data_IF_772484081008
#
_entry.id   IF_772484081008
#
_cell.length_a   1.000
_cell.length_b   1.000
_cell.length_c   1.000
_cell.angle_alpha   90.00
_cell.angle_beta   90.00
_cell.angle_gamma   90.00
#
_symmetry.space_group_name_H-M   'P 1'
#
loop_
_entity.id
_entity.type
_entity.pdbx_description
1 polymer ?
#
# COMPACT_ATOMS: atom_id res chain seq x y z
N UNK A 1 -1.95 -9.05 -30.56
CA UNK A 1 -2.15 -9.50 -29.64
C UNK A 1 -2.89 -8.47 -28.51
N UNK A 2 -3.91 -7.68 -28.95
CA UNK A 2 -4.56 -7.02 -28.83
C UNK A 2 -5.84 -6.27 -28.91
N UNK A 3 -7.12 -7.33 -29.11
CA UNK A 3 -8.57 -6.67 -28.86
C UNK A 3 -9.67 -7.37 -27.60
N UNK A 4 -8.63 -8.53 -27.35
CA UNK A 4 -9.15 -9.12 -26.26
C UNK A 4 -8.74 -8.02 -24.74
N UNK A 5 -7.07 -8.15 -24.54
CA UNK A 5 -6.98 -7.19 -23.42
C UNK A 5 -7.53 -6.01 -23.23
N UNK A 6 -7.90 -5.30 -24.45
CA UNK A 6 -8.17 -3.97 -24.35
C UNK A 6 -10.01 -3.73 -24.09
N UNK A 7 -10.68 -4.56 -24.00
CA UNK A 7 -12.12 -4.58 -23.63
C UNK A 7 -12.26 -5.39 -21.86
N UNK A 8 -10.98 -6.41 -21.57
CA UNK A 8 -11.14 -6.85 -19.92
C UNK A 8 -10.26 -5.35 -19.66
N UNK A 9 -9.53 -4.73 -19.74
CA UNK A 9 -9.16 -3.51 -19.19
C UNK A 9 -9.96 -2.36 -18.78
N UNK A 10 -10.71 -2.04 -19.91
CA UNK A 10 -12.12 -1.47 -19.72
C UNK A 10 -13.17 -1.80 -18.68
N UNK A 11 -13.72 -2.66 -18.64
CA UNK A 11 -14.70 -3.80 -17.76
C UNK A 11 -13.99 -3.79 -16.48
N UNK A 12 -12.48 -3.89 -16.49
CA UNK A 12 -11.70 -3.91 -15.03
C UNK A 12 -11.98 -2.40 -14.94
N UNK A 13 -11.75 -1.38 -15.57
CA UNK A 13 -11.79 -0.11 -15.01
C UNK A 13 -12.96 0.49 -14.44
N UNK A 14 -14.28 0.08 -15.74
CA UNK A 14 -15.61 0.53 -15.17
C UNK A 14 -15.95 0.07 -13.54
N UNK A 15 -15.60 -1.30 -13.84
CA UNK A 15 -16.03 -2.02 -12.48
C UNK A 15 -15.16 -1.28 -11.17
N UNK A 16 -14.16 -1.14 -11.15
CA UNK A 16 -13.62 -0.46 -10.39
C UNK A 16 -13.90 1.13 -9.64
N UNK A 17 -14.60 1.90 -10.99
CA UNK A 17 -15.37 3.01 -10.82
C UNK A 17 -16.47 2.90 -10.28
N UNK A 18 -17.34 1.77 -10.35
CA UNK A 18 -18.32 2.16 -9.61
C UNK A 18 -18.16 0.81 -8.47
N UNK A 19 -17.42 0.15 -7.70
CA UNK A 19 -16.79 0.15 -6.50
C UNK A 19 -16.64 1.11 -5.73
N UNK A 20 -15.94 1.91 -6.03
CA UNK A 20 -15.32 3.09 -5.48
C UNK A 20 -16.39 4.49 -5.79
N UNK A 21 -17.71 4.61 -6.57
CA UNK A 21 -18.87 5.17 -6.43
C UNK A 21 -19.63 4.78 -5.50
N UNK A 22 -19.95 3.49 -5.34
CA UNK A 22 -20.57 2.97 -4.65
C UNK A 22 -20.27 2.89 -3.01
N UNK A 23 -18.87 2.82 -2.86
CA UNK A 23 -17.98 2.75 -1.51
C UNK A 23 -18.34 4.03 -1.15
N UNK A 24 -18.08 5.22 -1.67
CA UNK A 24 -18.33 6.51 -1.37
C UNK A 24 -19.90 6.54 -1.01
N UNK A 25 -20.76 6.36 -1.54
CA UNK A 25 -22.36 6.30 -1.20
C UNK A 25 -22.64 5.60 0.42
N UNK A 26 -21.85 4.32 0.47
CA UNK A 26 -22.13 3.69 1.65
C UNK A 26 -21.56 4.32 2.89
N UNK A 27 -20.33 5.03 2.81
CA UNK A 27 -19.83 6.05 3.44
C UNK A 27 -20.71 7.00 4.04
N UNK A 28 -21.36 7.52 3.12
CA UNK A 28 -21.97 8.84 3.30
C UNK A 28 -23.28 8.17 3.76
N UNK A 29 -23.76 7.36 3.32
CA UNK A 29 -24.99 6.87 3.93
C UNK A 29 -25.19 6.86 5.79
N UNK A 30 -23.43 6.77 6.08
CA UNK A 30 -23.45 6.37 7.79
C UNK A 30 -23.76 7.62 8.05
N UNK A 31 -23.17 9.03 7.62
CA UNK A 31 -24.02 10.58 7.92
C UNK A 31 -25.17 10.97 7.80
N UNK A 32 -26.07 10.35 6.52
CA UNK A 32 -27.48 10.37 6.08
C UNK A 32 -28.38 9.62 7.34
N UNK A 33 -28.35 8.38 7.98
CA UNK A 33 -28.89 7.49 8.00
C UNK A 33 -29.00 8.52 9.80
N UNK A 34 -27.15 8.76 10.33
CA UNK A 34 -27.21 9.50 11.27
C UNK A 34 -27.91 10.78 11.83
N UNK A 35 -28.41 11.62 10.68
CA UNK A 35 -28.49 12.71 10.77
C UNK A 35 -30.30 12.75 10.93
N UNK A 36 -30.63 11.82 10.19
CA UNK A 36 -32.08 11.58 9.81
C UNK A 36 -32.46 10.88 10.83
N UNK A 37 -31.84 10.11 12.04
CA UNK A 37 -32.40 9.76 12.85
C UNK A 37 -32.37 10.72 14.28
N UNK A 38 -31.36 11.55 14.23
CA UNK A 38 -31.34 12.87 15.15
C UNK A 38 -32.74 13.47 15.07
N UNK A 39 -32.66 14.07 13.67
CA UNK A 39 -33.78 14.53 13.24
C UNK A 39 -35.13 13.91 13.32
N UNK A 40 -35.46 12.72 13.47
CA UNK A 40 -36.76 12.02 14.02
C UNK A 40 -36.75 12.16 15.49
N UNK A 41 -35.69 12.05 16.18
CA UNK A 41 -35.62 11.63 17.68
C UNK A 41 -36.09 13.48 17.96
N UNK A 42 -36.13 14.26 17.17
CA UNK A 42 -36.94 16.02 17.71
C UNK A 42 -37.99 16.34 16.88
N UNK A 43 -38.51 15.12 16.61
CA UNK A 43 -39.65 15.18 15.77
C UNK A 43 -39.84 16.32 14.91
N UNK A 44 -39.17 16.08 14.07
CA UNK A 44 -38.71 17.38 12.77
C UNK A 44 -39.99 16.51 11.96
N UNK A 45 -39.85 15.52 11.87
CA UNK A 45 -40.85 14.44 10.94
C UNK A 45 -41.74 13.61 11.55
N UNK A 46 -42.52 14.59 12.25
CA UNK A 46 -43.50 14.09 13.01
C UNK A 46 -43.22 13.37 14.84
N UNK A 47 -44.50 13.13 15.49
CA UNK A 47 -44.43 13.17 16.88
C UNK A 47 -43.61 11.12 16.77
N UNK A 48 -42.39 11.58 17.37
CA UNK A 48 -42.25 9.83 17.39
C UNK A 48 -42.58 9.66 18.94
N UNK A 49 -42.74 8.16 19.58
CA UNK A 49 -42.82 8.00 20.92
C UNK A 49 -41.57 7.75 21.64
N UNK A 50 -41.96 8.16 23.39
CA UNK A 50 -40.45 8.40 23.95
C UNK A 50 -39.30 7.66 23.82
N UNK A 51 -40.02 5.85 23.70
CA UNK A 51 -38.85 4.66 23.35
C UNK A 51 -38.49 5.15 21.53
N UNK A 52 -38.85 4.99 21.21
CA UNK A 52 -38.47 5.93 19.28
C UNK A 52 -37.38 7.25 19.70
N UNK A 53 -37.96 7.91 20.15
CA UNK A 53 -36.67 8.75 20.40
C UNK A 53 -35.76 8.31 21.03
N UNK A 54 -35.67 7.93 21.99
CA UNK A 54 -34.38 7.35 22.66
C UNK A 54 -33.55 6.57 21.70
N UNK A 55 -34.13 5.53 21.06
CA UNK A 55 -33.25 4.51 20.17
C UNK A 55 -32.69 5.29 19.01
N UNK A 56 -33.56 6.47 18.49
CA UNK A 56 -33.08 7.44 17.00
C UNK A 56 -31.93 7.53 17.69
N UNK A 57 -32.03 8.85 19.06
CA UNK A 57 -30.84 9.28 19.84
C UNK A 57 -29.64 8.58 19.39
N UNK A 58 -29.74 7.44 20.12
CA UNK A 58 -28.52 6.52 20.36
C UNK A 58 -27.81 5.84 19.17
N UNK A 59 -28.70 5.38 18.14
CA UNK A 59 -28.36 4.86 17.02
C UNK A 59 -27.76 6.08 16.02
N UNK A 60 -28.35 6.63 16.18
CA UNK A 60 -27.97 8.78 15.03
C UNK A 60 -26.70 8.53 15.78
N UNK A 61 -26.34 8.47 17.25
CA UNK A 61 -24.67 8.98 17.48
C UNK A 61 -24.10 7.91 16.78
N UNK A 62 -24.47 6.42 17.22
CA UNK A 62 -23.26 5.36 16.57
C UNK A 62 -23.04 5.83 15.17
N UNK A 63 -24.25 6.08 14.03
CA UNK A 63 -23.94 5.82 12.89
C UNK A 63 -22.95 7.17 12.75
N UNK A 64 -23.08 8.13 13.35
CA UNK A 64 -22.03 9.21 13.14
C UNK A 64 -20.96 8.96 14.04
N UNK A 65 -20.95 8.52 15.12
CA UNK A 65 -19.45 7.87 15.23
C UNK A 65 -18.61 7.31 14.26
N UNK A 66 -19.32 6.44 13.90
CA UNK A 66 -18.91 5.07 12.37
C UNK A 66 -18.53 6.46 11.48
N UNK A 67 -19.01 6.56 10.80
CA UNK A 67 -18.97 7.98 10.12
C UNK A 67 -17.55 8.72 10.25
N UNK A 68 -17.32 9.26 11.58
CA UNK A 68 -16.24 10.00 11.71
C UNK A 68 -15.12 9.07 12.05
N UNK A 69 -14.83 8.43 12.36
CA UNK A 69 -14.15 7.06 12.38
C UNK A 69 -13.70 6.47 11.14
N UNK A 70 -14.53 6.30 9.93
CA UNK A 70 -14.68 6.31 8.47
C UNK A 70 -13.44 7.43 8.32
N UNK A 71 -13.86 8.63 8.23
CA UNK A 71 -13.01 9.99 7.87
C UNK A 71 -11.74 10.23 8.37
N UNK A 72 -11.68 9.85 9.76
CA UNK A 72 -10.50 9.89 10.04
C UNK A 72 -9.66 8.84 9.62
N UNK A 73 -10.09 7.72 9.44
CA UNK A 73 -9.30 6.41 8.64
C UNK A 73 -8.42 6.72 7.40
N UNK A 74 -9.75 7.87 6.39
CA UNK A 74 -9.35 7.82 5.29
C UNK A 74 -8.48 9.24 5.31
N UNK A 75 -8.40 9.88 5.89
CA UNK A 75 -7.43 11.45 6.47
C UNK A 75 -5.83 10.77 6.69
N UNK A 76 -6.08 9.42 8.22
CA UNK A 76 -4.44 9.06 7.97
C UNK A 76 -3.97 8.04 7.21
N UNK A 77 -4.77 7.95 6.07
CA UNK A 77 -4.29 6.69 5.02
C UNK A 77 -3.25 7.88 4.03
N UNK A 78 -3.99 9.04 4.01
CA UNK A 78 -3.53 9.90 3.03
C UNK A 78 -2.42 10.99 3.50
N UNK A 79 -2.10 10.69 4.51
CA UNK A 79 -1.75 11.20 5.32
C UNK A 79 -0.08 10.07 5.08
N UNK A 80 -0.31 9.03 5.19
CA UNK A 80 0.48 7.83 5.25
C UNK A 80 1.24 7.78 3.87
N UNK A 81 0.16 8.23 2.86
CA UNK A 81 0.54 8.43 1.31
C UNK A 81 1.90 9.35 1.26
N UNK A 82 1.47 10.63 1.54
CA UNK A 82 2.09 11.85 1.37
C UNK A 82 3.34 11.47 1.98
N UNK A 83 3.49 10.87 3.07
CA UNK A 83 4.58 10.99 3.52
C UNK A 83 5.75 9.59 3.19
N UNK A 84 4.95 8.63 2.59
CA UNK A 84 5.97 7.71 1.47
C UNK A 84 6.45 8.42 0.59
N UNK A 85 5.37 9.61 -0.31
CA UNK A 85 6.14 9.89 -1.68
C UNK A 85 6.93 10.77 -1.41
N UNK A 86 6.78 11.60 -0.09
CA UNK A 86 7.88 12.60 -0.05
C UNK A 86 9.46 11.71 0.38
N UNK A 87 9.24 10.58 0.51
CA UNK A 87 10.48 9.34 1.18
C UNK A 87 11.16 8.68 0.13
N UNK A 88 10.33 8.92 -1.33
CA UNK A 88 10.51 8.10 -2.47
C UNK A 88 12.25 8.22 -2.82
N UNK A 89 13.24 7.44 -3.25
CA UNK A 89 14.63 7.69 -3.33
C UNK A 89 14.19 6.98 -4.84
N UNK A 90 15.34 8.10 -5.72
CA UNK A 90 15.53 7.98 -7.32
C UNK A 90 15.66 6.60 -7.76
N UNK A 91 15.05 5.35 -7.68
CA UNK A 91 15.67 4.19 -8.18
C UNK A 91 16.34 4.19 -9.55
N UNK A 92 16.25 4.87 -10.52
CA UNK A 92 17.16 4.99 -11.72
C UNK A 92 18.42 5.70 -11.43
N UNK A 93 18.88 6.74 -10.96
CA UNK A 93 19.66 6.74 -10.13
C UNK A 93 20.73 6.07 -9.27
N UNK A 94 19.69 5.40 -8.35
CA UNK A 94 20.38 4.44 -7.94
C UNK A 94 20.95 3.19 -8.48
N UNK A 95 20.24 2.79 -9.34
CA UNK A 95 20.48 1.78 -10.37
C UNK A 95 21.96 2.04 -11.21
N UNK A 96 22.00 3.57 -11.74
CA UNK A 96 22.78 3.82 -12.39
C UNK A 96 24.12 4.16 -11.52
N UNK A 97 24.03 4.74 -10.17
CA UNK A 97 25.46 4.45 -9.25
C UNK A 97 26.08 3.12 -8.65
N UNK A 98 25.60 2.07 -9.66
CA UNK A 98 25.95 0.83 -8.91
C UNK A 98 26.52 -0.14 -10.00
N UNK A 99 27.48 -0.59 -10.65
CA UNK A 99 28.15 -1.18 -11.68
C UNK A 99 27.18 -2.30 -12.34
N UNK A 100 25.82 -2.41 -12.85
CA UNK A 100 25.18 -3.78 -13.14
C UNK A 100 25.46 -4.26 -14.46
N UNK A 101 25.37 -5.64 -14.10
CA UNK A 101 26.11 -6.61 -15.75
C UNK A 101 24.96 -6.31 -16.90
N UNK A 102 25.35 -6.71 -18.16
CA UNK A 102 24.75 -6.54 -19.11
C UNK A 102 23.07 -6.93 -19.24
N UNK A 103 22.93 -7.98 -18.71
CA UNK A 103 21.40 -8.54 -17.93
C UNK A 103 20.43 -8.07 -17.47
N UNK A 104 21.42 -7.44 -16.64
CA UNK A 104 20.68 -6.41 -15.34
C UNK A 104 20.15 -5.09 -15.97
N UNK A 105 21.15 -4.40 -16.64
CA UNK A 105 20.90 -3.34 -17.56
C UNK A 105 19.69 -4.05 -18.28
N UNK A 106 19.27 -4.84 -18.98
CA UNK A 106 18.07 -5.46 -19.97
C UNK A 106 17.18 -5.29 -19.40
N UNK A 107 17.30 -5.79 -18.37
CA UNK A 107 15.97 -5.73 -16.89
C UNK A 107 15.79 -4.79 -16.99
N UNK A 108 16.29 -3.76 -16.35
CA UNK A 108 15.90 -2.29 -15.74
C UNK A 108 15.19 -1.76 -17.21
N UNK A 109 15.94 -1.66 -18.24
CA UNK A 109 15.30 -1.28 -19.73
C UNK A 109 14.01 -1.28 -19.78
N UNK A 110 14.00 -2.76 -20.16
CA UNK A 110 12.55 -3.22 -20.51
C UNK A 110 11.41 -2.92 -19.21
N UNK A 111 11.54 -2.81 -18.18
CA UNK A 111 10.81 -2.00 -16.80
C UNK A 111 10.56 -0.71 -16.96
N UNK A 112 11.41 -0.06 -17.03
CA UNK A 112 11.66 1.57 -17.91
C UNK A 112 11.02 1.92 -19.08
N UNK A 113 11.10 0.67 -19.98
CA UNK A 113 10.43 1.03 -21.35
C UNK A 113 8.83 0.66 -21.15
N UNK A 114 8.60 -0.42 -20.67
CA UNK A 114 7.05 -0.83 -20.37
C UNK A 114 6.24 0.06 -19.10
N UNK A 115 6.68 -0.12 -18.61
CA UNK A 115 6.04 0.06 -17.10
C UNK A 115 6.57 2.01 -16.70
N UNK A 116 6.59 2.97 -17.18
CA UNK A 116 6.75 4.14 -17.19
C UNK A 116 6.23 5.05 -15.36
N UNK A 117 4.76 4.87 -16.23
CA UNK A 117 4.30 4.69 -14.68
C UNK A 117 4.12 4.32 -13.80
N UNK A 118 5.10 3.70 -13.37
CA UNK A 118 5.10 2.93 -12.20
C UNK A 118 6.58 3.28 -11.67
N UNK A 119 7.14 4.16 -12.31
CA UNK A 119 8.50 4.15 -11.80
C UNK A 119 8.21 4.68 -10.37
N UNK A 120 7.48 5.94 -9.95
CA UNK A 120 7.30 6.60 -8.86
C UNK A 120 6.83 5.28 -7.79
N UNK A 121 5.77 4.11 -8.36
CA UNK A 121 5.67 3.35 -7.32
C UNK A 121 7.11 3.02 -6.94
N UNK A 122 7.64 2.30 -7.71
CA UNK A 122 8.80 1.57 -7.48
C UNK A 122 9.98 2.93 -6.47
N UNK A 123 10.35 3.84 -6.99
CA UNK A 123 11.13 5.08 -5.97
C UNK A 123 10.12 5.28 -4.75
N UNK A 124 8.82 5.09 -4.27
CA UNK A 124 8.27 5.06 -3.26
C UNK A 124 8.30 3.84 -2.67
N UNK A 125 8.47 2.76 -2.87
CA UNK A 125 8.47 1.64 -2.56
C UNK A 125 9.76 1.39 -1.72
N UNK A 126 10.54 1.60 -2.60
CA UNK A 126 12.88 1.71 -2.37
C UNK A 126 12.92 2.12 -1.12
N UNK A 127 12.10 3.53 -1.17
CA UNK A 127 12.17 5.31 -0.22
C UNK A 127 11.82 3.96 1.00
N UNK A 128 10.45 3.52 1.43
CA UNK A 128 9.80 3.17 2.21
C UNK A 128 10.79 1.44 3.11
N UNK A 129 11.66 0.81 2.28
CA UNK A 129 12.23 -0.25 2.14
C UNK A 129 13.41 0.30 3.27
N UNK A 130 13.98 1.50 3.03
CA UNK A 130 15.01 2.28 3.29
C UNK A 130 14.96 2.46 4.74
N UNK A 131 13.80 3.40 4.82
CA UNK A 131 12.72 4.11 6.16
C UNK A 131 12.73 2.35 7.35
N UNK A 132 11.93 1.32 6.80
CA UNK A 132 11.66 0.29 7.57
C UNK A 132 13.11 -0.23 8.08
N UNK A 133 14.11 -0.44 6.97
CA UNK A 133 15.58 -1.01 7.68
C UNK A 133 15.79 -0.43 9.00
N UNK A 134 16.42 1.03 8.48
CA UNK A 134 16.45 1.65 9.75
C UNK A 134 16.19 1.56 11.12
N UNK A 135 14.94 1.46 11.20
CA UNK A 135 14.31 1.42 12.08
C UNK A 135 14.51 0.09 12.66
N UNK A 136 14.27 -1.42 11.88
CA UNK A 136 14.31 -2.62 12.31
C UNK A 136 15.60 -2.70 12.95
N UNK A 137 16.54 -2.07 12.32
CA UNK A 137 18.13 -2.27 13.04
C UNK A 137 18.74 -1.28 13.82
N UNK A 138 18.01 -0.70 14.20
CA UNK A 138 18.12 0.67 14.91
C UNK A 138 19.75 1.39 14.39
N UNK A 139 19.73 1.74 12.76
CA UNK A 139 20.75 2.47 12.21
C UNK A 139 20.58 3.29 11.30
N UNK A 140 21.03 4.47 11.61
CA UNK A 140 20.81 5.71 10.63
C UNK A 140 21.75 5.56 9.70
N UNK A 141 22.44 4.95 9.69
CA UNK A 141 23.91 5.12 8.48
C UNK A 141 23.86 3.89 7.52
N UNK A 142 22.75 3.08 7.61
CA UNK A 142 22.08 2.25 7.09
C UNK A 142 21.55 2.88 5.27
N UNK A 143 22.36 2.44 4.44
CA UNK A 143 22.46 2.44 3.11
C UNK A 143 21.67 1.12 2.45
N UNK A 144 20.90 0.95 1.34
CA UNK A 144 20.38 0.34 0.22
C UNK A 144 20.74 0.08 -0.87
N UNK A 145 22.19 -0.43 -0.93
CA UNK A 145 22.84 -0.11 -2.42
C UNK A 145 22.65 -1.62 -2.85
N UNK A 146 21.72 -2.02 -2.89
CA UNK A 146 22.24 -3.60 -3.66
C UNK A 146 21.17 -3.68 -5.02
N UNK A 147 21.70 -4.02 -6.19
CA UNK A 147 21.12 -4.22 -7.51
C UNK A 147 19.70 -5.38 -7.59
N UNK A 148 20.13 -6.16 -6.73
CA UNK A 148 19.14 -7.66 -6.42
C UNK A 148 17.75 -6.38 -6.12
N UNK A 149 17.77 -5.91 -4.87
CA UNK A 149 16.78 -5.24 -4.45
C UNK A 149 15.78 -4.42 -5.08
N UNK A 150 16.54 -3.68 -6.23
CA UNK A 150 16.06 -3.13 -7.12
C UNK A 150 15.72 -3.55 -7.97
N UNK A 151 16.36 -4.41 -8.65
CA UNK A 151 15.50 -5.73 -9.96
C UNK A 151 14.31 -6.38 -9.19
N UNK A 152 14.43 -6.90 -7.96
CA UNK A 152 13.22 -7.66 -7.20
C UNK A 152 12.34 -6.59 -6.86
N UNK A 153 12.17 -5.25 -6.65
CA UNK A 153 11.35 -4.58 -6.46
C UNK A 153 10.64 -4.30 -8.21
N UNK A 154 11.38 -3.61 -8.75
CA UNK A 154 10.81 -4.10 -10.17
C UNK A 154 10.13 -5.34 -11.08
N UNK A 155 10.67 -6.61 -10.44
CA UNK A 155 9.91 -7.65 -11.17
C UNK A 155 9.03 -7.78 -10.25
N UNK A 156 8.58 -7.52 -9.08
CA UNK A 156 7.35 -7.73 -7.92
C UNK A 156 6.35 -6.91 -9.23
N UNK A 157 6.71 -5.33 -9.23
CA UNK A 157 5.63 -4.94 -9.85
C UNK A 157 5.30 -5.49 -11.34
N UNK A 158 6.01 -5.27 -12.04
CA UNK A 158 6.11 -6.51 -13.36
C UNK A 158 4.70 -7.64 -13.20
N UNK A 159 5.04 -8.58 -12.17
CA UNK A 159 4.10 -9.36 -11.95
C UNK A 159 3.33 -9.45 -11.30
N UNK A 160 2.86 -8.71 -10.66
CA UNK A 160 1.59 -8.16 -9.25
C UNK A 160 1.06 -7.55 -10.59
N UNK A 161 1.27 -6.75 -11.57
CA UNK A 161 0.48 -6.06 -12.85
C UNK A 161 0.15 -7.28 -13.90
N UNK A 162 1.21 -8.30 -13.97
CA UNK A 162 0.53 -9.08 -14.74
C UNK A 162 -0.45 -9.77 -14.54
N UNK A 163 -0.59 -10.52 -12.89
CA UNK A 163 -1.26 -11.34 -12.30
C UNK A 163 -2.80 -10.79 -11.84
N UNK A 164 -2.52 -9.13 -11.54
CA UNK A 164 -3.61 -8.54 -10.93
C UNK A 164 -4.09 -7.21 -11.80
N UNK A 165 -3.82 -7.31 -12.76
CA UNK A 165 -3.78 -6.16 -14.08
C UNK A 165 -3.42 -4.53 -13.39
N UNK A 166 -2.87 -4.59 -11.91
CA UNK A 166 -2.44 -3.30 -11.22
C UNK A 166 -1.46 -3.84 -10.46
N UNK A 167 -0.28 -2.65 -10.07
CA UNK A 167 0.41 -2.76 -9.11
C UNK A 167 -0.45 -1.10 -8.41
N UNK A 168 -0.37 -1.98 -6.91
CA UNK A 168 -0.49 -0.81 -5.66
C UNK A 168 0.72 -0.72 -4.47
N UNK A 169 1.51 0.19 -4.19
CA UNK A 169 2.60 0.33 -4.06
C UNK A 169 2.18 0.74 -2.47
N UNK A 170 1.32 1.25 -1.76
CA UNK A 170 0.61 1.20 -0.08
C UNK A 170 -0.12 -0.13 -0.11
N UNK A 171 -0.89 -1.21 -0.93
CA UNK A 171 -1.08 -2.63 -0.61
C UNK A 171 0.20 -3.26 -0.61
N UNK A 172 1.55 -2.94 -1.42
CA UNK A 172 2.93 -3.75 -0.90
C UNK A 172 3.47 -3.46 0.83
N UNK A 173 3.33 -1.79 0.77
CA UNK A 173 3.66 -1.63 2.30
C UNK A 173 2.95 -1.68 3.35
N UNK A 174 1.66 -2.04 2.79
CA UNK A 174 1.05 -2.72 4.19
C UNK A 174 1.16 -4.02 4.22
N UNK A 175 1.21 -4.79 3.45
CA UNK A 175 1.73 -6.05 3.37
C UNK A 175 2.85 -6.85 4.01
N UNK A 176 3.99 -5.84 3.42
CA UNK A 176 5.26 -5.57 4.15
C UNK A 176 5.81 -5.45 5.55
N UNK A 177 4.92 -4.54 6.20
CA UNK A 177 4.48 -4.72 7.41
C UNK A 177 3.67 -5.52 8.64
N UNK A 178 2.66 -6.00 7.82
CA UNK A 178 2.20 -7.07 8.27
C UNK A 178 2.66 -8.42 8.42
N UNK A 179 3.97 -8.61 7.15
CA UNK A 179 4.25 -9.79 7.41
C UNK A 179 5.50 -9.91 8.57
N UNK A 180 5.72 -8.62 9.23
CA UNK A 180 6.32 -8.13 10.10
C UNK A 180 5.88 -8.75 12.01
N UNK A 181 3.76 -8.66 10.98
CA UNK A 181 3.08 -9.27 12.65
C UNK A 181 2.76 -10.41 12.79
N UNK A 182 2.22 -11.13 13.94
CA UNK A 182 2.00 -12.33 14.17
C UNK A 182 1.02 -12.99 13.16
N UNK A 183 -0.26 -12.15 12.71
CA UNK A 183 -1.20 -12.13 12.25
C UNK A 183 -1.57 -11.51 11.11
N UNK A 184 -0.99 -12.39 9.67
CA UNK A 184 -1.93 -12.46 8.82
C UNK A 184 -2.71 -13.59 8.20
N UNK A 185 -4.23 -13.01 8.11
CA UNK A 185 -5.11 -14.02 7.74
C UNK A 185 -4.49 -14.69 6.50
N UNK A 186 -5.27 -16.40 6.61
CA UNK A 186 -4.58 -17.22 5.25
C UNK A 186 -5.57 -16.90 3.59
N UNK A 187 -6.66 -15.94 4.49
CA UNK A 187 -7.33 -15.10 3.13
C UNK A 187 -6.34 -14.85 2.10
N UNK A 188 -5.59 -13.27 2.88
CA UNK A 188 -4.70 -12.78 2.49
C UNK A 188 -4.08 -12.92 1.28
N UNK A 189 -3.05 -14.21 1.76
CA UNK A 189 -1.76 -14.64 1.55
C UNK A 189 -2.61 -15.66 0.03
N UNK A 190 -3.54 -15.69 0.26
CA UNK A 190 -4.28 -16.43 -1.45
C UNK A 190 -4.25 -15.56 -2.28
N UNK A 191 -4.63 -14.50 -1.44
CA UNK A 191 -5.30 -13.53 -2.63
C UNK A 191 -4.40 -12.65 -3.64
N UNK A 192 -3.24 -12.20 -1.91
CA UNK A 192 -1.85 -11.53 -2.37
C UNK A 192 -0.76 -12.13 -2.98
N UNK A 193 -0.69 -13.71 -3.32
CA UNK A 193 0.24 -14.54 -3.58
C UNK A 193 1.16 -13.89 -3.84
N UNK A 194 1.52 -13.41 -5.17
CA UNK A 194 2.60 -12.85 -5.88
C UNK A 194 3.40 -11.74 -4.71
N UNK A 195 2.49 -10.48 -4.40
CA UNK A 195 3.01 -9.64 -3.56
C UNK A 195 3.85 -10.21 -2.41
N UNK A 196 3.63 -11.44 -1.94
CA UNK A 196 4.33 -12.17 -0.25
C UNK A 196 4.94 -12.54 -1.09
N UNK A 197 5.20 -13.32 -1.80
CA UNK A 197 6.41 -14.14 -2.52
C UNK A 197 7.63 -13.05 -3.11
N UNK A 198 7.26 -11.67 -3.21
CA UNK A 198 8.55 -10.66 -3.69
C UNK A 198 8.61 -10.40 -2.72
N UNK A 199 7.71 -9.84 -1.51
CA UNK A 199 7.99 -9.35 -0.48
C UNK A 199 8.97 -9.73 0.59
N UNK A 200 8.71 -11.71 0.33
CA UNK A 200 9.79 -12.00 1.23
C UNK A 200 11.13 -12.54 0.76
N UNK A 201 10.90 -12.40 -0.12
CA UNK A 201 12.41 -12.32 -1.46
C UNK A 201 13.27 -10.88 -0.98
N UNK A 202 12.55 -9.85 -1.25
CA UNK A 202 12.94 -8.79 -1.02
C UNK A 202 13.65 -8.31 0.45
N UNK A 203 12.79 -9.00 1.42
CA UNK A 203 13.07 -8.43 2.63
C UNK A 203 14.27 -9.24 3.13
N UNK A 204 14.71 -10.38 2.52
CA UNK A 204 15.50 -11.96 2.94
C UNK A 204 17.01 -10.84 1.97
N UNK A 205 16.76 -10.73 1.14
CA UNK A 205 17.66 -10.12 0.20
C UNK A 205 18.56 -8.74 0.65
N UNK A 206 17.23 -7.96 1.46
CA UNK A 206 17.74 -6.48 1.91
C UNK A 206 17.93 -7.25 3.63
N UNK A 207 17.65 -7.63 4.17
CA UNK A 207 18.69 -8.08 5.78
C UNK A 207 19.82 -8.76 5.65
N UNK A 208 19.74 -9.66 4.27
CA UNK A 208 21.38 -10.06 4.03
C UNK A 208 22.35 -9.18 3.81
N UNK A 209 22.02 -8.24 2.87
CA UNK A 209 23.04 -7.13 2.20
C UNK A 209 23.11 -6.59 3.71
N UNK A 210 22.59 -6.32 4.18
CA UNK A 210 22.91 -5.08 5.93
C UNK A 210 23.57 -5.82 6.70
N UNK A 211 23.01 -7.03 6.71
CA UNK A 211 23.90 -7.86 7.92
C UNK A 211 25.75 -8.39 7.41
N UNK A 212 25.76 -8.46 6.16
CA UNK A 212 27.14 -8.26 5.08
C UNK A 212 27.56 -7.34 5.09
N UNK A 213 27.25 -6.28 4.82
CA UNK A 213 27.76 -4.52 4.77
C UNK A 213 27.65 -4.00 5.72
N UNK A 214 27.08 -3.70 6.78
CA UNK A 214 26.95 -2.87 8.33
C UNK A 214 27.11 -3.54 9.71
N UNK A 215 26.36 -5.15 9.51
CA UNK A 215 26.41 -5.91 10.54
C UNK A 215 28.09 -6.35 11.02
N UNK A 216 28.39 -7.55 10.23
CA UNK A 216 29.75 -8.17 9.88
C UNK A 216 30.97 -7.19 10.24
N UNK A 217 30.68 -5.80 9.18
CA UNK A 217 32.05 -4.69 9.38
C UNK A 217 31.99 -3.80 10.99
N UNK A 218 30.89 -3.68 11.40
CA UNK A 218 31.43 -3.42 12.65
C UNK A 218 31.75 -4.20 13.77
N UNK A 219 31.84 -6.06 13.85
CA UNK A 219 32.09 -7.02 14.58
C UNK A 219 33.53 -6.86 14.09
N UNK A 220 34.10 -7.26 13.10
CA UNK A 220 35.40 -6.77 12.54
C UNK A 220 36.69 -5.59 12.58
N UNK A 221 35.54 -4.33 13.10
CA UNK A 221 36.34 -2.98 13.67
C UNK A 221 36.44 -2.85 15.45
N UNK A 222 36.31 -4.44 15.57
CA UNK A 222 36.22 -4.14 17.29
C UNK A 222 36.95 -5.45 17.80
N UNK A 223 37.90 -6.13 16.59
CA UNK A 223 38.71 -6.97 16.99
C UNK A 223 40.30 -6.50 16.70
#
# INVERSE_FOLDING_TARGET
MDVENTKNSKKINLKNHFLNFLGFFVVISFLLIGVILILAANDIFGKVSRGGKIASYIFGIIFLILFIFIIIKIVLILKAEDKYQKQAIDGDKLFADLSPSSEQVEFHEQFSENYPKLRLSRNTFLGFLYNFEKKSFKRDDIDIKSLDVILLTEEMIIKTTEEYGYFDVYLSIELMKSMNKKLVWKGDFKKYKVYFEFLRKIIRSTDEYIRLTFVSKANNNLA
#
